data_IF_340448895210
#
_entry.id   IF_340448895210
#
_cell.length_a   1.000
_cell.length_b   1.000
_cell.length_c   1.000
_cell.angle_alpha   90.00
_cell.angle_beta   90.00
_cell.angle_gamma   90.00
#
_symmetry.space_group_name_H-M   'P 1'
#
loop_
_entity.id
_entity.type
_entity.pdbx_description
1 polymer ?
#
# COMPACT_ATOMS: atom_id res chain seq x y z
N UNK A 1 18.26 3.00 -25.70
CA UNK A 1 17.73 4.37 -24.18
C UNK A 1 16.67 3.58 -23.69
N UNK A 2 16.69 3.59 -22.45
CA UNK A 2 15.92 3.21 -21.32
C UNK A 2 15.36 1.93 -21.15
N UNK A 3 16.23 0.81 -20.27
CA UNK A 3 15.32 -0.31 -20.20
C UNK A 3 14.23 -0.07 -19.00
N UNK A 4 13.41 -0.60 -19.47
CA UNK A 4 12.24 -0.64 -19.08
C UNK A 4 12.24 -1.01 -17.62
N UNK A 5 12.83 -0.99 -16.59
CA UNK A 5 12.99 -1.71 -15.17
C UNK A 5 11.36 -2.36 -14.74
N UNK A 6 11.19 -2.81 -14.89
CA UNK A 6 10.23 -3.77 -14.10
C UNK A 6 10.28 -3.35 -12.42
N UNK A 7 9.22 -2.98 -12.31
CA UNK A 7 9.11 -2.20 -10.72
C UNK A 7 8.97 -3.54 -9.92
N UNK A 8 9.48 -4.41 -9.39
CA UNK A 8 9.16 -5.77 -8.04
C UNK A 8 7.92 -5.10 -8.17
N UNK A 9 6.78 -6.55 -8.26
CA UNK A 9 5.61 -6.39 -7.59
C UNK A 9 5.03 -5.89 -5.93
N UNK A 10 6.63 -6.45 -5.02
CA UNK A 10 6.36 -6.03 -3.70
C UNK A 10 6.97 -4.59 -3.45
N UNK A 11 7.76 -3.74 -4.39
CA UNK A 11 8.13 -2.66 -4.19
C UNK A 11 6.88 -1.66 -4.32
N UNK A 12 6.24 -2.19 -5.52
CA UNK A 12 4.83 -1.60 -5.83
C UNK A 12 3.59 -1.70 -5.33
N UNK A 13 3.44 -3.04 -4.07
CA UNK A 13 3.09 -2.93 -3.24
C UNK A 13 3.10 -2.25 -1.95
N UNK A 14 4.20 -2.43 -1.69
CA UNK A 14 4.87 -1.94 -0.36
C UNK A 14 4.54 -0.18 -0.60
N UNK A 15 5.06 0.46 -1.86
CA UNK A 15 4.63 1.91 -1.93
C UNK A 15 3.10 2.23 -1.64
N UNK A 16 2.36 1.77 -2.12
CA UNK A 16 0.54 1.64 -1.81
C UNK A 16 0.94 1.57 -0.48
N UNK A 17 0.82 0.48 0.36
CA UNK A 17 0.71 0.13 1.31
C UNK A 17 1.28 1.50 2.71
N UNK A 18 2.20 2.33 1.85
CA UNK A 18 2.91 3.48 2.70
C UNK A 18 1.31 4.90 2.14
N UNK A 19 1.37 4.62 1.11
CA UNK A 19 0.35 6.06 0.66
C UNK A 19 -0.19 5.63 1.71
N UNK A 20 -1.04 4.48 1.69
CA UNK A 20 -2.24 4.43 2.51
C UNK A 20 -1.95 4.66 4.23
N UNK A 21 -1.14 4.77 4.77
CA UNK A 21 -0.44 4.24 6.09
C UNK A 21 -0.74 5.95 6.08
N UNK A 22 0.17 6.59 5.50
CA UNK A 22 0.47 8.05 5.28
C UNK A 22 -0.98 8.88 5.46
N UNK A 23 -1.81 8.35 4.64
CA UNK A 23 -3.19 9.37 4.25
C UNK A 23 -4.40 8.94 5.45
N UNK A 24 -4.24 7.92 5.90
CA UNK A 24 -5.07 7.36 6.68
C UNK A 24 -5.22 7.18 7.74
N UNK A 25 -3.89 6.70 8.20
CA UNK A 25 -3.32 6.50 9.51
C UNK A 25 -2.24 7.79 10.21
N UNK A 26 -2.06 8.71 9.49
CA UNK A 26 -0.91 9.68 9.60
C UNK A 26 0.33 8.78 10.01
N UNK A 27 0.70 8.01 9.64
CA UNK A 27 1.88 7.29 10.04
C UNK A 27 3.00 7.10 9.52
N UNK A 28 4.14 8.01 9.50
CA UNK A 28 5.56 8.32 8.95
C UNK A 28 6.40 6.75 8.02
N UNK A 29 5.92 5.85 8.61
CA UNK A 29 6.62 4.62 8.22
C UNK A 29 5.73 3.02 8.69
N UNK A 30 5.97 2.34 8.18
CA UNK A 30 5.78 0.68 8.48
C UNK A 30 6.49 0.19 9.34
N UNK A 31 7.53 0.56 9.58
CA UNK A 31 8.98 -0.13 9.78
C UNK A 31 8.49 -0.09 11.29
N UNK A 32 9.00 -1.70 12.21
CA UNK A 32 8.88 -1.56 14.12
C UNK A 32 9.92 -1.01 13.93
N UNK A 33 9.95 -0.22 14.88
CA UNK A 33 11.32 0.61 15.70
C UNK A 33 11.52 0.29 16.99
N UNK A 34 10.50 -0.70 17.84
CA UNK A 34 10.78 -1.41 18.87
C UNK A 34 10.85 -0.56 19.82
N UNK A 35 10.07 0.17 19.88
CA UNK A 35 9.79 1.24 21.16
C UNK A 35 8.54 1.65 20.99
N UNK A 36 7.74 1.62 22.23
CA UNK A 36 6.68 1.51 22.55
C UNK A 36 5.69 3.16 22.09
N UNK A 37 6.70 4.16 22.29
CA UNK A 37 6.06 5.64 22.02
C UNK A 37 5.88 5.78 20.90
N UNK A 38 6.73 4.99 19.89
CA UNK A 38 6.95 4.62 18.47
C UNK A 38 6.03 3.77 17.58
N UNK A 39 6.04 3.08 17.67
CA UNK A 39 5.28 1.95 17.27
C UNK A 39 3.62 1.79 17.75
N UNK A 40 3.36 2.22 19.31
CA UNK A 40 1.55 2.27 19.02
C UNK A 40 1.62 3.49 19.02
N UNK A 41 0.07 3.04 18.11
CA UNK A 41 -0.84 4.98 17.61
C UNK A 41 -2.41 4.65 18.29
N UNK A 42 -2.99 6.07 19.03
CA UNK A 42 -4.37 6.26 19.32
C UNK A 42 -4.52 6.90 18.06
N UNK A 43 -5.53 4.96 17.08
CA UNK A 43 -5.92 5.56 16.19
C UNK A 43 -7.62 5.59 15.70
N UNK A 44 -8.40 6.64 15.30
CA UNK A 44 -9.52 6.45 15.25
C UNK A 44 -10.29 5.49 14.26
N UNK A 45 -11.27 4.74 14.73
CA UNK A 45 -11.93 3.42 13.71
C UNK A 45 -12.42 3.52 13.10
N UNK A 46 -12.69 4.90 12.58
CA UNK A 46 -12.95 5.31 11.17
C UNK A 46 -11.83 5.66 9.75
N UNK A 47 -10.79 6.06 10.79
CA UNK A 47 -9.42 5.96 10.01
C UNK A 47 -9.34 5.03 9.51
N UNK A 48 -8.92 3.71 10.71
CA UNK A 48 -8.51 1.84 10.38
C UNK A 48 -9.39 1.59 9.85
N UNK A 49 -10.83 2.01 9.08
CA UNK A 49 -12.02 1.84 8.26
C UNK A 49 -11.67 1.83 6.80
N UNK A 50 -11.20 3.61 7.00
CA UNK A 50 -10.80 4.14 5.86
C UNK A 50 -9.74 3.58 5.28
N UNK A 51 -8.46 3.06 5.79
CA UNK A 51 -7.38 2.29 5.55
C UNK A 51 -7.11 1.33 4.69
N UNK A 52 -8.54 0.62 5.26
CA UNK A 52 -9.19 -0.98 5.32
C UNK A 52 -9.63 -1.43 3.44
N UNK A 53 -10.46 -0.40 3.91
CA UNK A 53 -11.22 -0.03 2.46
C UNK A 53 -10.35 0.57 1.39
N UNK A 54 -9.03 1.36 1.30
CA UNK A 54 -8.57 1.60 0.68
C UNK A 54 -7.58 0.63 0.26
N UNK A 55 -6.98 -0.62 1.11
CA UNK A 55 -6.29 -1.58 0.63
C UNK A 55 -6.55 -2.28 0.19
N UNK A 56 -8.00 -2.78 0.02
CA UNK A 56 -9.03 -3.96 -0.02
C UNK A 56 -9.04 -3.31 -1.57
N UNK A 57 -9.47 -2.19 -1.96
CA UNK A 57 -9.71 -1.79 -3.18
C UNK A 57 -8.40 -1.63 -4.29
N UNK A 58 -7.51 -1.02 -3.74
CA UNK A 58 -5.96 -1.20 -4.28
C UNK A 58 -5.33 -2.65 -4.52
N UNK A 59 -5.61 -3.66 -4.28
CA UNK A 59 -5.50 -4.90 -4.15
C UNK A 59 -6.61 -5.34 -5.57
N UNK A 60 -7.58 -4.88 -5.42
CA UNK A 60 -8.84 -5.62 -6.82
C UNK A 60 -8.19 -5.23 -7.50
N UNK A 61 -8.02 -3.73 -7.92
CA UNK A 61 -7.26 -3.20 -8.91
C UNK A 61 -6.59 -3.77 -9.45
N UNK A 62 -5.45 -4.21 -8.90
CA UNK A 62 -3.80 -4.86 -8.82
C UNK A 62 -4.26 -6.28 -9.85
N UNK A 63 -5.13 -6.45 -8.84
CA UNK A 63 -5.40 -8.17 -9.61
C UNK A 63 -6.05 -7.97 -11.13
N UNK A 64 -7.31 -7.13 -11.17
CA UNK A 64 -7.78 -6.70 -12.36
C UNK A 64 -7.14 -6.27 -13.47
N UNK A 65 -5.76 -5.34 -13.60
CA UNK A 65 -5.03 -4.77 -14.13
C UNK A 65 -4.29 -6.19 -14.86
N UNK A 66 -4.09 -6.84 -14.27
CA UNK A 66 -2.92 -8.40 -14.21
C UNK A 66 -3.86 -9.31 -15.70
N UNK A 67 -5.52 -9.26 -15.44
CA UNK A 67 -6.04 -9.83 -16.47
C UNK A 67 -6.08 -9.20 -17.78
N UNK A 68 -6.08 -7.74 -18.01
CA UNK A 68 -6.09 -6.82 -19.29
C UNK A 68 -4.43 -6.55 -19.93
N UNK A 69 -3.57 -6.91 -19.17
CA UNK A 69 -1.93 -6.47 -19.67
C UNK A 69 -1.98 -8.35 -20.59
N UNK A 70 -2.85 -9.57 -20.26
CA UNK A 70 -2.37 -10.57 -21.18
C UNK A 70 -3.03 -10.92 -22.82
N UNK A 71 -3.64 -9.80 -23.27
CA UNK A 71 -4.35 -9.87 -24.29
C UNK A 71 -3.13 -9.03 -25.56
N UNK A 72 -1.84 -9.94 -25.87
CA UNK A 72 -1.20 -9.55 -27.07
C UNK A 72 -1.66 -10.43 -28.02
N UNK A 73 -2.23 -10.07 -29.15
CA UNK A 73 -2.52 -11.05 -30.44
C UNK A 73 -1.02 -10.70 -30.89
#
# INVERSE_FOLDING_TARGET
MSSTKTIDPAIARDSQLMEIAERHLFLETLETRNSDALDFHDTAIWAIRSALEAAFEAGRRAGSTADSDTVHF
#
